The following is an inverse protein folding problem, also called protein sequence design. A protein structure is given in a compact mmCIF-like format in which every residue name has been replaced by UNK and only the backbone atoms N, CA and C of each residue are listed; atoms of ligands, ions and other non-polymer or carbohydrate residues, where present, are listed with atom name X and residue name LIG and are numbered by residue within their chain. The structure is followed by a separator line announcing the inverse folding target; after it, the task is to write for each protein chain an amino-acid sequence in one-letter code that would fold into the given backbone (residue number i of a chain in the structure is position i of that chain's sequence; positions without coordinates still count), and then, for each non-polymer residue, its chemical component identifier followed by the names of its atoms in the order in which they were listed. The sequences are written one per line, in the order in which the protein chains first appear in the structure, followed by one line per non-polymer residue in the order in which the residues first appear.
data_IF_302480925712
#
_entry.id   IF_302480925712
#
_cell.length_a   1.000
_cell.length_b   1.000
_cell.length_c   1.000
_cell.angle_alpha   90.00
_cell.angle_beta   90.00
_cell.angle_gamma   90.00
#
_symmetry.space_group_name_H-M   'P 1'
#
loop_
_entity.id
_entity.type
_entity.pdbx_description
1 polymer ?
#
# COMPACT_ATOMS: atom_id res chain seq x y z
N UNK A 1 5.64 11.68 -17.29
CA UNK A 1 4.61 10.08 -16.76
C UNK A 1 4.25 10.25 -15.21
N UNK A 2 5.57 9.95 -14.58
CA UNK A 2 5.76 10.45 -12.79
C UNK A 2 4.67 11.09 -12.81
N UNK A 3 4.84 12.43 -12.86
CA UNK A 3 3.61 13.41 -12.24
C UNK A 3 2.68 13.43 -12.30
N UNK A 4 2.02 12.66 -13.50
CA UNK A 4 0.69 12.49 -14.05
C UNK A 4 0.10 11.11 -12.92
N UNK A 5 0.89 9.85 -12.29
CA UNK A 5 0.58 9.16 -11.34
C UNK A 5 0.00 10.11 -9.63
N UNK A 6 0.84 11.18 -9.61
CA UNK A 6 0.45 12.16 -8.25
C UNK A 6 -0.79 12.33 -8.38
N UNK A 7 -1.39 12.64 -9.77
CA UNK A 7 -2.45 13.12 -9.59
C UNK A 7 -3.67 12.16 -9.34
N UNK A 8 -3.51 11.09 -10.40
CA UNK A 8 -4.23 10.03 -9.72
C UNK A 8 -4.42 9.68 -8.30
N UNK A 9 -3.45 9.51 -7.66
CA UNK A 9 -2.85 8.83 -5.91
C UNK A 9 -3.42 10.51 -5.36
N UNK A 10 -3.43 11.35 -5.61
CA UNK A 10 -3.92 12.62 -4.69
C UNK A 10 -5.56 12.45 -4.33
N UNK A 11 -6.18 12.14 -5.78
CA UNK A 11 -7.53 11.59 -5.78
C UNK A 11 -8.34 10.27 -5.75
N UNK A 12 -7.61 9.48 -5.40
CA UNK A 12 -8.06 8.14 -5.74
C UNK A 12 -9.12 7.81 -4.56
N UNK A 13 -8.80 7.75 -3.47
CA UNK A 13 -10.03 7.76 -1.93
C UNK A 13 -11.07 8.90 -2.24
N UNK A 14 -10.92 9.87 -2.90
CA UNK A 14 -12.31 10.70 -2.61
C UNK A 14 -13.02 10.22 -2.97
N UNK A 15 -13.55 9.56 -4.20
CA UNK A 15 -14.60 8.65 -4.49
C UNK A 15 -15.31 7.65 -3.70
N UNK A 16 -14.29 6.96 -2.57
CA UNK A 16 -14.66 5.96 -1.53
C UNK A 16 -15.30 6.81 -0.60
N UNK A 17 -14.53 8.11 -0.61
CA UNK A 17 -14.95 8.67 0.86
C UNK A 17 -16.35 9.31 0.54
N UNK A 18 -16.86 10.29 -0.60
CA UNK A 18 -17.55 10.58 -0.94
C UNK A 18 -18.75 9.25 -1.24
N UNK A 19 -18.90 8.21 -1.31
CA UNK A 19 -19.51 7.28 -1.53
C UNK A 19 -19.90 6.68 -0.04
N UNK A 20 -19.00 6.34 1.30
CA UNK A 20 -19.42 5.96 2.26
C UNK A 20 -20.38 7.04 2.79
N UNK A 21 -19.83 8.56 2.70
CA UNK A 21 -20.13 9.99 3.37
C UNK A 21 -21.88 9.67 2.93
N UNK A 22 -22.41 9.45 1.70
CA UNK A 22 -23.62 9.37 0.96
C UNK A 22 -24.43 8.07 1.63
N UNK A 23 -23.67 6.58 1.81
CA UNK A 23 -24.16 5.80 2.70
C UNK A 23 -24.47 5.46 4.22
N UNK A 24 -23.82 6.75 4.73
CA UNK A 24 -23.95 6.96 6.09
C UNK A 24 -25.02 7.90 6.10
N UNK A 25 -25.02 9.22 5.23
CA UNK A 25 -26.13 9.93 5.53
C UNK A 25 -27.78 9.15 5.02
N UNK A 26 -28.07 8.42 4.31
CA UNK A 26 -28.73 7.41 4.04
C UNK A 26 -28.85 6.28 5.12
N UNK A 27 -28.44 6.25 6.22
CA UNK A 27 -28.73 4.86 6.81
C UNK A 27 -28.27 4.07 6.75
N UNK A 28 -27.72 3.68 5.37
CA UNK A 28 -27.16 2.49 4.65
C UNK A 28 -25.64 1.86 5.24
N UNK A 29 -25.87 1.97 6.51
CA UNK A 29 -24.35 1.50 7.15
C UNK A 29 -23.46 0.55 6.89
N UNK A 30 -24.33 -0.55 6.63
CA UNK A 30 -23.93 -1.75 6.08
C UNK A 30 -23.41 -1.97 4.75
N UNK A 31 -23.66 -0.90 3.75
CA UNK A 31 -22.66 -1.06 2.69
C UNK A 31 -21.45 -0.60 2.62
N UNK A 32 -20.71 0.45 4.26
CA UNK A 32 -19.38 0.16 4.93
C UNK A 32 -18.53 -0.78 4.92
N UNK A 33 -19.53 -2.16 5.21
CA UNK A 33 -18.82 -3.45 5.50
C UNK A 33 -18.84 -4.39 4.45
N UNK A 34 -18.12 -3.52 3.17
CA UNK A 34 -17.21 -3.78 1.86
C UNK A 34 -16.45 -3.74 1.92
N UNK A 35 -15.51 -2.52 2.74
CA UNK A 35 -14.26 -2.08 2.67
C UNK A 35 -13.93 -2.70 4.22
N UNK A 36 -12.60 -3.55 4.28
CA UNK A 36 -12.07 -3.93 5.27
C UNK A 36 -11.43 -2.95 6.17
N UNK A 37 -11.45 -2.85 7.42
CA UNK A 37 -10.59 -1.69 8.20
C UNK A 37 -9.10 -2.30 7.99
N UNK A 38 -9.45 -3.41 8.45
CA UNK A 38 -7.83 -4.07 8.77
C UNK A 38 -6.89 -3.95 7.59
N UNK A 39 -7.47 -3.96 6.43
CA UNK A 39 -6.87 -3.93 5.31
C UNK A 39 -6.43 -2.26 5.01
N UNK A 40 -7.58 -1.59 5.40
CA UNK A 40 -7.51 0.14 5.01
C UNK A 40 -6.28 0.44 6.14
N UNK A 41 -6.11 -0.20 7.26
CA UNK A 41 -5.14 0.29 8.36
C UNK A 41 -3.85 -0.17 8.17
N UNK A 42 -3.40 -1.31 7.39
CA UNK A 42 -2.12 -1.53 6.91
C UNK A 42 -1.76 -0.29 5.44
N UNK A 43 -2.83 -0.55 4.99
CA UNK A 43 -2.42 0.84 3.73
C UNK A 43 -2.38 2.45 4.69
N UNK A 44 -2.90 2.08 5.68
CA UNK A 44 -2.44 3.89 6.22
C UNK A 44 -0.97 3.55 7.14
N UNK A 45 -0.51 2.02 7.58
CA UNK A 45 0.65 2.53 7.98
C UNK A 45 1.68 2.16 7.24
N UNK A 46 1.51 1.78 5.75
CA UNK A 46 2.53 1.93 4.27
C UNK A 46 2.53 3.15 4.38
N UNK A 47 1.59 4.11 4.14
CA UNK A 47 1.39 5.30 3.45
C UNK A 47 2.84 6.04 4.67
N UNK A 48 2.49 5.94 5.91
CA UNK A 48 3.18 6.86 6.99
C UNK A 48 4.24 6.01 7.01
N UNK A 49 4.80 5.02 6.80
CA UNK A 49 6.12 4.66 7.02
C UNK A 49 6.81 5.12 5.51
N UNK A 50 6.03 5.11 4.45
CA UNK A 50 6.63 5.81 3.14
C UNK A 50 6.83 7.26 3.37
N UNK A 51 5.80 7.70 3.92
CA UNK A 51 5.78 9.40 4.51
C UNK A 51 7.27 9.52 4.96
N UNK A 52 7.72 8.72 6.08
CA UNK A 52 9.11 8.98 6.75
C UNK A 52 10.23 8.65 5.69
N UNK A 53 10.44 7.59 5.07
CA UNK A 53 11.03 7.04 4.20
C UNK A 53 11.49 8.44 3.26
N UNK A 54 10.09 9.10 2.39
CA UNK A 54 10.37 10.11 1.95
C UNK A 54 10.94 11.47 2.68
N UNK A 55 10.14 11.66 3.35
CA UNK A 55 10.64 12.73 4.42
C UNK A 55 12.16 12.98 5.65
N UNK A 56 13.21 11.58 5.11
CA UNK A 56 14.08 11.91 5.54
C UNK A 56 15.15 12.05 3.59
N UNK A 57 14.96 11.66 2.88
CA UNK A 57 15.17 11.50 1.75
C UNK A 57 14.96 13.20 0.88
N UNK A 58 14.18 13.65 1.56
CA UNK A 58 13.12 15.28 1.22
C UNK A 58 12.84 15.22 -0.32
N UNK A 59 11.97 14.14 -0.32
CA UNK A 59 10.57 14.23 -1.61
C UNK A 59 9.96 14.75 -1.60
N UNK A 60 9.79 16.20 -2.16
CA UNK A 60 8.48 16.72 -1.48
C UNK A 60 7.26 16.05 -2.50
N UNK A 61 7.43 15.84 -3.32
CA UNK A 61 6.27 15.13 -4.04
C UNK A 61 5.64 14.09 -3.96
N UNK A 62 6.88 12.82 -3.56
CA UNK A 62 6.55 11.55 -2.80
C UNK A 62 5.75 11.96 -1.74
N UNK A 63 6.22 12.68 -0.63
CA UNK A 63 5.80 13.09 0.83
C UNK A 63 4.29 13.92 0.89
N UNK A 64 4.04 14.61 -0.08
CA UNK A 64 2.61 15.15 -0.61
C UNK A 64 1.55 13.64 -0.83
N UNK A 65 2.20 13.00 -1.73
CA UNK A 65 1.56 11.98 -1.84
C UNK A 65 0.85 10.67 -0.78
N UNK A 66 2.49 10.69 0.24
CA UNK A 66 1.81 9.78 1.46
C UNK A 66 1.28 10.65 2.47
N UNK A 67 1.35 11.96 2.36
CA UNK A 67 0.34 12.47 3.56
C UNK A 67 -0.88 12.13 3.09
N UNK A 68 -1.15 12.65 1.84
CA UNK A 68 -2.47 12.42 1.69
C UNK A 68 -3.13 11.42 1.71
N UNK A 69 -2.48 10.41 1.10
CA UNK A 69 -2.82 8.81 1.72
C UNK A 69 -3.04 8.38 3.19
N UNK A 70 -1.95 9.03 4.03
CA UNK A 70 -2.75 8.97 5.36
C UNK A 70 -4.05 9.63 6.01
N UNK A 71 -4.18 10.87 5.39
CA UNK A 71 -5.08 11.83 5.77
C UNK A 71 -6.44 11.32 5.12
N UNK A 72 -6.59 10.98 3.70
CA UNK A 72 -7.68 10.22 3.43
C UNK A 72 -8.22 8.79 3.66
N UNK A 73 -6.90 8.03 3.98
CA UNK A 73 -7.44 6.42 4.74
C UNK A 73 -7.95 6.62 6.54
N UNK A 74 -7.14 7.59 7.15
CA UNK A 74 -7.80 8.12 8.28
C UNK A 74 -9.55 8.51 8.01
N UNK A 75 -9.90 9.31 7.52
CA UNK A 75 -11.08 9.39 7.21
C UNK A 75 -11.98 8.56 6.94
N UNK A 76 -11.34 7.84 6.07
CA UNK A 76 -12.34 6.07 5.45
C UNK A 76 -12.12 5.01 6.90
N UNK A 77 -11.06 5.29 7.70
CA UNK A 77 -11.14 4.38 9.03
C UNK A 77 -12.45 5.09 9.84
N UNK A 78 -12.05 6.45 9.92
CA UNK A 78 -13.41 7.35 10.62
C UNK A 78 -14.83 6.55 10.27
N UNK A 79 -15.07 6.83 8.71
CA UNK A 79 -16.71 6.16 8.37
C UNK A 79 -16.14 4.57 8.72
N UNK A 80 -15.90 4.12 8.36
CA UNK A 80 -15.59 2.57 8.74
C UNK A 80 -16.33 2.08 10.75
N UNK A 81 -15.57 3.62 10.92
CA UNK A 81 -16.15 3.53 12.52
C UNK A 81 -17.69 3.75 13.13
N UNK A 82 -17.76 4.37 12.26
CA UNK A 82 -19.36 5.64 12.38
C UNK A 82 -20.30 4.43 11.87
N UNK A 83 -20.12 3.93 11.17
CA UNK A 83 -20.79 2.21 10.44
C UNK A 83 -20.55 1.43 11.46
N UNK A 84 -19.80 0.99 12.59
CA UNK A 84 -19.68 0.07 13.68
C UNK A 84 -18.56 -1.12 12.68
N UNK A 85 -18.07 -0.98 11.48
CA UNK A 85 -17.38 -1.93 10.85
C UNK A 85 -15.61 -2.18 11.92
N UNK A 86 -15.61 -0.81 12.35
CA UNK A 86 -14.04 -0.74 12.80
C UNK A 86 -14.33 -0.40 14.12
N UNK A 87 -13.91 -1.17 15.27
CA UNK A 87 -13.72 -0.92 16.77
C UNK A 87 -13.21 0.61 17.29
N UNK A 88 -14.04 0.96 17.41
CA UNK A 88 -13.58 3.10 18.09
C UNK A 88 -12.15 2.72 19.01
N UNK A 89 -12.05 1.52 20.02
CA UNK A 89 -10.73 1.81 20.68
C UNK A 89 -9.84 2.01 20.08
N UNK A 90 -9.67 1.05 18.85
CA UNK A 90 -8.86 0.81 18.05
C UNK A 90 -8.52 1.85 17.15
N UNK A 91 -9.72 2.50 16.65
CA UNK A 91 -9.25 3.77 15.98
C UNK A 91 -8.94 5.29 16.19
N UNK A 92 -9.35 4.87 17.98
CA UNK A 92 -8.84 6.26 18.53
C UNK A 92 -7.29 6.07 19.17
N UNK A 93 -6.46 5.02 19.06
CA UNK A 93 -5.06 4.42 19.30
C UNK A 93 -4.60 4.52 17.87
N UNK A 94 -5.02 4.28 16.38
CA UNK A 94 -4.97 4.67 15.24
C UNK A 94 -4.53 5.88 14.92
N UNK A 95 -5.67 6.62 15.30
CA UNK A 95 -5.81 8.36 15.05
C UNK A 95 -4.96 8.57 15.71
N UNK A 96 -4.82 8.62 17.10
CA UNK A 96 -3.26 9.30 18.07
C UNK A 96 -1.80 9.16 17.35
N UNK A 97 -1.75 7.57 17.15
CA UNK A 97 -0.73 7.33 16.65
C UNK A 97 -0.64 7.83 15.15
N UNK A 98 -1.20 7.72 14.38
CA UNK A 98 -0.99 8.92 13.22
C UNK A 98 -0.82 10.06 13.10
N UNK A 99 -1.46 10.94 14.47
CA UNK A 99 -1.24 12.46 14.34
C UNK A 99 -0.30 12.61 14.46
N UNK A 100 0.95 11.83 15.75
CA UNK A 100 2.22 11.51 16.10
C UNK A 100 3.28 11.50 14.46
N UNK A 101 3.07 10.71 14.17
CA UNK A 101 3.96 10.60 12.97
C UNK A 101 3.59 11.51 11.95
N UNK A 102 2.70 12.25 11.56
CA UNK A 102 2.55 13.49 10.77
C UNK A 102 2.87 14.47 11.33
N UNK A 103 3.10 14.76 12.56
CA UNK A 103 4.18 15.94 13.37
C UNK A 103 5.04 15.99 13.27
N UNK A 104 5.79 14.33 13.64
CA UNK A 104 7.04 14.25 13.72
C UNK A 104 7.41 14.35 12.35
N UNK A 105 6.85 13.74 11.56
CA UNK A 105 7.16 13.78 9.76
C UNK A 105 7.64 15.27 9.23
N UNK A 106 6.32 16.04 9.54
CA UNK A 106 6.46 17.40 9.47
C UNK A 106 7.74 17.73 10.36
N UNK A 107 8.25 18.13 11.61
CA UNK A 107 9.37 18.51 12.27
C UNK A 107 10.22 18.13 11.72
N UNK A 108 10.41 16.83 11.06
CA UNK A 108 11.71 16.15 10.90
C UNK A 108 12.17 16.96 9.21
N UNK A 109 10.77 16.98 8.64
CA UNK A 109 11.14 17.85 7.21
C UNK A 109 11.31 19.16 7.17
N UNK A 110 11.38 20.02 8.76
CA UNK A 110 11.63 21.23 8.59
C UNK A 110 12.89 21.32 9.65
N UNK A 111 13.65 20.06 9.95
CA UNK A 111 15.11 20.14 10.42
C UNK A 111 14.63 20.63 11.95
N UNK A 112 13.56 20.51 12.55
CA UNK A 112 13.01 21.04 13.51
C UNK A 112 13.16 20.14 15.00
N UNK A 113 13.18 18.57 14.37
CA UNK A 113 13.24 17.63 15.47
C UNK A 113 14.69 16.89 15.44
N UNK A 114 15.22 16.47 16.97
CA UNK A 114 16.08 16.22 17.10
C UNK A 114 16.62 14.99 16.25
N UNK A 115 17.86 14.52 15.97
CA UNK A 115 18.23 13.21 15.83
C UNK A 115 17.48 12.30 16.62
N UNK A 116 17.52 12.25 17.99
CA UNK A 116 17.63 10.79 18.75
C UNK A 116 16.09 10.50 18.70
N UNK A 117 15.17 11.74 18.62
CA UNK A 117 13.70 11.69 18.46
C UNK A 117 13.51 10.55 17.29
N UNK A 118 13.92 11.40 16.33
CA UNK A 118 13.63 10.60 14.68
C UNK A 118 14.36 9.54 14.97
N UNK A 119 15.37 9.42 15.29
CA UNK A 119 15.67 7.51 15.33
C UNK A 119 14.64 6.74 16.32
N UNK A 120 14.44 7.23 17.64
CA UNK A 120 13.42 6.52 17.99
C UNK A 120 11.90 6.56 17.44
N UNK A 121 11.61 7.65 16.63
CA UNK A 121 10.10 7.15 15.25
C UNK A 121 10.68 5.93 14.57
N UNK A 122 12.23 6.06 14.09
CA UNK A 122 12.27 5.18 12.89
C UNK A 122 12.10 3.40 13.58
N UNK A 123 12.13 3.43 14.80
CA UNK A 123 12.46 2.10 15.58
C UNK A 123 10.58 1.94 15.79
N UNK A 124 9.83 2.89 16.37
CA UNK A 124 8.62 2.65 16.45
C UNK A 124 7.62 2.11 14.81
N UNK A 125 7.81 3.15 13.80
CA UNK A 125 7.73 2.83 12.62
C UNK A 125 8.22 1.13 12.34
N UNK A 126 9.55 0.75 12.62
CA UNK A 126 10.18 -0.42 11.87
C UNK A 126 8.81 -1.67 13.09
N UNK A 127 8.95 -1.66 14.23
CA UNK A 127 7.78 -2.44 15.19
C UNK A 127 6.66 -2.17 14.83
N UNK A 128 6.01 -1.17 14.67
CA UNK A 128 4.61 -1.11 14.35
C UNK A 128 4.02 -1.84 12.77
N UNK A 129 5.42 -1.62 11.75
CA UNK A 129 5.13 -2.04 10.41
C UNK A 129 5.62 -3.86 10.44
N UNK A 130 6.25 -4.28 11.36
CA UNK A 130 6.68 -5.90 11.70
C UNK A 130 5.82 -6.69 12.49
N UNK A 131 4.93 -5.98 13.85
CA UNK A 131 4.13 -6.05 14.38
C UNK A 131 2.38 -6.53 13.99
N UNK A 132 1.80 -5.19 13.26
CA UNK A 132 0.83 -5.39 12.44
C UNK A 132 0.45 -6.07 11.39
N UNK A 133 1.45 -6.19 10.54
CA UNK A 133 1.45 -6.89 9.27
C UNK A 133 1.11 -8.22 9.33
N UNK A 134 2.09 -8.81 10.37
CA UNK A 134 1.49 -10.64 10.46
C UNK A 134 -0.05 -10.55 11.67
N UNK A 135 -0.59 -9.82 12.44
CA UNK A 135 -1.50 -9.54 12.66
C UNK A 135 -2.62 -9.85 12.03
N UNK A 136 -2.96 -8.60 10.61
CA UNK A 136 -3.76 -8.27 9.77
C UNK A 136 -3.74 -9.41 9.25
N UNK A 137 -2.90 -10.12 8.60
CA UNK A 137 -2.61 -11.24 7.46
C UNK A 137 -3.15 -12.50 8.18
N UNK A 138 -2.97 -12.69 9.49
CA UNK A 138 -3.79 -14.04 10.28
C UNK A 138 -4.99 -13.48 10.59
N UNK A 139 -5.46 -12.01 10.88
CA UNK A 139 -6.92 -11.70 10.83
C UNK A 139 -7.65 -11.51 9.66
N UNK A 140 -7.32 -11.36 8.54
CA UNK A 140 -8.04 -11.42 7.21
C UNK A 140 -8.64 -12.70 7.29
N UNK A 141 -8.20 -13.69 7.48
CA UNK A 141 -8.45 -15.00 7.15
C UNK A 141 -9.62 -15.48 8.35
N UNK A 142 -10.00 -15.07 9.46
CA UNK A 142 -10.81 -15.18 10.54
C UNK A 142 -11.99 -16.23 10.23
N UNK A 143 -12.33 -16.05 8.97
CA UNK A 143 -13.70 -16.97 8.84
C UNK A 143 -12.81 -18.52 8.70
N UNK A 144 -11.74 -18.81 8.15
CA UNK A 144 -11.43 -19.66 8.54
C UNK A 144 -10.21 -20.22 9.59
N UNK A 145 -9.42 -19.48 10.15
CA UNK A 145 -8.45 -19.21 10.83
C UNK A 145 -9.03 -18.94 12.73
N UNK A 146 -8.40 -19.85 13.77
CA UNK A 146 -9.27 -19.04 14.66
C UNK A 146 -8.75 -17.64 15.65
N UNK A 147 -9.41 -17.07 16.06
CA UNK A 147 -8.80 -15.86 16.48
C UNK A 147 -7.86 -15.63 17.37
N UNK A 148 -6.69 -15.14 16.78
CA UNK A 148 -5.59 -15.32 17.84
C UNK A 148 -4.93 -13.76 17.70
N UNK A 149 -3.98 -13.46 19.00
CA UNK A 149 -2.98 -12.17 18.72
C UNK A 149 -1.58 -12.68 19.25
N UNK A 150 -1.68 -14.08 18.65
CA UNK A 150 -0.40 -14.92 18.89
C UNK A 150 0.79 -13.88 17.88
N UNK A 151 0.13 -14.23 16.39
CA UNK A 151 0.95 -13.55 15.23
C UNK A 151 1.20 -11.99 15.79
N UNK A 152 0.78 -11.31 16.10
CA UNK A 152 0.94 -9.88 16.59
C UNK A 152 2.45 -9.97 17.50
N UNK A 153 1.48 -10.56 18.65
CA UNK A 153 2.46 -10.33 19.94
C UNK A 153 3.95 -11.24 19.80
N UNK A 154 4.16 -12.34 19.10
CA UNK A 154 5.08 -12.92 18.36
C UNK A 154 6.51 -12.13 17.47
N UNK A 155 5.47 -11.86 16.51
CA UNK A 155 6.41 -10.36 15.58
C UNK A 155 6.83 -9.30 16.25
N UNK A 156 6.31 -8.66 17.50
CA UNK A 156 6.62 -7.40 18.29
C UNK A 156 8.01 -7.52 18.81
N UNK A 157 7.86 -9.01 19.37
CA UNK A 157 8.80 -9.77 20.63
C UNK A 157 9.83 -9.68 19.73
N UNK A 158 9.75 -10.22 18.59
CA UNK A 158 10.90 -9.81 17.75
C UNK A 158 10.98 -8.68 17.01
N UNK A 159 10.54 -7.89 16.88
CA UNK A 159 10.78 -6.61 16.29
C UNK A 159 11.82 -5.72 17.21
N UNK A 160 10.89 -5.85 18.48
CA UNK A 160 11.31 -5.16 20.10
C UNK A 160 13.29 -5.67 19.87
N UNK A 161 13.17 -7.09 20.01
CA UNK A 161 14.49 -7.72 20.13
C UNK A 161 15.58 -7.32 19.48
N UNK A 162 15.16 -7.33 17.91
CA UNK A 162 16.41 -6.65 17.01
C UNK A 162 16.42 -5.27 16.95
N UNK A 163 15.12 -4.03 17.45
CA UNK A 163 15.73 -2.66 17.79
C UNK A 163 16.31 -2.35 19.11
N UNK A 164 16.45 -3.62 20.23
CA UNK A 164 17.14 -3.25 20.96
C UNK A 164 19.11 -3.86 20.62
N UNK A 165 18.81 -4.70 20.41
CA UNK A 165 19.98 -5.41 20.30
C UNK A 165 20.77 -4.33 18.71
N UNK A 166 20.18 -3.90 17.84
CA UNK A 166 20.69 -3.05 16.82
C UNK A 166 21.45 -1.41 17.82
N UNK A 167 20.40 -1.07 18.68
CA UNK A 167 20.78 0.26 19.70
C UNK A 167 21.94 -0.10 20.29
N UNK A 168 21.93 -1.27 20.82
CA UNK A 168 22.94 -2.04 21.98
C UNK A 168 24.37 -2.27 21.04
N UNK A 169 24.50 -1.83 19.67
CA UNK A 169 25.13 -2.15 19.26
C UNK A 169 25.95 -3.33 18.86
N UNK A 170 24.87 -4.80 19.08
CA UNK A 170 25.18 -6.44 19.76
C UNK A 170 25.09 -6.94 18.33
N UNK A 171 24.42 -5.99 17.20
CA UNK A 171 24.08 -6.72 15.63
C UNK A 171 25.45 -6.69 14.88
N UNK A 172 25.50 -7.50 13.63
CA UNK A 172 26.84 -6.90 12.72
C UNK A 172 26.47 -6.22 11.98
N UNK A 173 26.94 -6.01 11.10
CA UNK A 173 26.79 -4.79 9.95
C UNK A 173 25.83 -5.64 8.97
N UNK A 174 26.19 -6.66 8.40
CA UNK A 174 25.33 -7.29 7.83
C UNK A 174 23.42 -7.38 8.15
N UNK A 175 23.50 -7.77 9.56
CA UNK A 175 22.29 -8.12 10.17
C UNK A 175 21.73 -6.80 10.11
N UNK A 176 22.23 -5.55 10.45
CA UNK A 176 21.79 -4.28 10.46
C UNK A 176 21.37 -4.09 8.89
N UNK A 177 22.28 -4.06 7.85
CA UNK A 177 21.80 -3.98 6.66
C UNK A 177 20.28 -4.37 5.75
N UNK A 178 20.20 -5.85 6.19
CA UNK A 178 19.69 -6.88 6.62
C UNK A 178 17.87 -5.75 7.20
N UNK A 179 18.09 -5.43 8.29
CA UNK A 179 17.06 -4.85 9.21
C UNK A 179 16.62 -3.72 8.49
N UNK A 180 17.44 -2.87 7.32
CA UNK A 180 17.39 -1.58 7.14
C UNK A 180 16.36 -1.74 6.18
N UNK A 181 16.58 -2.89 5.21
CA UNK A 181 15.49 -3.38 4.01
C UNK A 181 14.34 -3.78 4.87
N UNK A 182 14.47 -4.78 5.49
CA UNK A 182 13.23 -5.54 5.70
C UNK A 182 11.88 -3.99 6.43
N UNK A 183 12.45 -2.95 7.05
CA UNK A 183 11.82 -2.34 7.56
C UNK A 183 11.26 -1.41 5.62
N UNK A 184 11.75 -1.59 4.82
CA UNK A 184 11.38 -0.48 3.63
C UNK A 184 10.54 -1.43 2.91
N UNK A 185 10.84 -2.97 3.01
CA UNK A 185 9.92 -3.63 2.26
C UNK A 185 8.73 -4.32 3.20
N UNK A 186 8.63 -3.27 4.61
CA UNK A 186 7.38 -3.75 5.25
C UNK A 186 6.68 -2.83 4.90
N UNK A 187 7.39 -1.18 4.59
CA UNK A 187 6.19 -0.58 4.57
C UNK A 187 5.01 -1.10 2.70
N UNK A 188 6.32 -1.93 1.74
CA UNK A 188 5.98 -2.12 0.67
C UNK A 188 4.85 -3.48 0.73
N UNK A 189 5.10 -4.49 1.92
CA UNK A 189 4.07 -5.57 2.26
C UNK A 189 2.78 -5.15 2.96
N UNK A 190 2.73 -3.89 3.74
CA UNK A 190 1.39 -3.66 3.87
C UNK A 190 0.36 -2.62 3.34
N UNK A 191 1.62 -2.20 2.12
CA UNK A 191 0.40 -1.53 1.37
C UNK A 191 -0.16 -2.64 0.35
N UNK A 192 0.43 -3.99 -0.21
CA UNK A 192 0.56 -4.98 -0.43
C UNK A 192 -0.80 -5.73 -0.60
N UNK A 193 -0.65 -5.90 1.04
CA UNK A 193 -1.67 -6.53 1.67
C UNK A 193 -3.30 -6.01 1.76
N UNK A 194 -3.72 -4.45 1.60
CA UNK A 194 -5.02 -4.42 1.41
C UNK A 194 -5.68 -4.75 0.22
N UNK A 195 -5.08 -4.62 -0.48
CA UNK A 195 -5.85 -5.66 -2.18
C UNK A 195 -6.35 -7.05 -1.19
N UNK A 196 -5.50 -7.68 -0.92
CA UNK A 196 -5.94 -9.28 -0.30
C UNK A 196 -6.89 -9.27 0.50
N UNK A 197 -6.51 -8.62 1.43
CA UNK A 197 -7.94 -8.31 2.29
C UNK A 197 -9.37 -7.89 1.92
N UNK A 198 -9.43 -6.82 0.68
CA UNK A 198 -10.55 -6.69 -0.08
C UNK A 198 -10.64 -7.45 -0.78
N UNK A 199 -10.39 -8.37 -1.46
CA UNK A 199 -10.88 -9.75 -2.50
C UNK A 199 -11.38 -10.75 -1.72
N UNK A 200 -10.49 -10.78 -0.02
CA UNK A 200 -10.89 -11.91 0.69
C UNK A 200 -12.52 -11.13 1.34
N UNK A 201 -12.50 -10.24 1.41
CA UNK A 201 -14.03 -9.70 2.04
C UNK A 201 -14.80 -9.41 0.89
N UNK A 202 -14.84 -9.49 -0.81
CA UNK A 202 -15.60 -9.92 -1.46
C UNK A 202 -15.95 -11.03 -1.93
N UNK A 203 -14.59 -11.83 -1.62
CA UNK A 203 -15.47 -13.38 -1.69
C UNK A 203 -16.38 -13.93 -0.65
N UNK A 204 -16.13 -13.18 0.57
CA UNK A 204 -16.79 -13.64 1.42
C UNK A 204 -18.32 -13.00 2.34
N UNK A 205 -18.57 -11.66 1.28
CA UNK A 205 -19.62 -10.79 1.64
C UNK A 205 -19.72 -10.36 0.72
N UNK A 206 -20.08 -10.72 -0.84
CA UNK A 206 -20.47 -10.22 -2.16
C UNK A 206 -21.56 -9.51 -2.20
N UNK A 207 -22.62 -9.48 -1.20
CA UNK A 207 -23.82 -8.69 -1.01
C UNK A 207 -23.09 -7.06 -1.03
N UNK A 208 -22.13 -6.79 0.11
CA UNK A 208 -21.66 -5.49 0.11
C UNK A 208 -21.25 -4.70 -0.68
N UNK A 209 -20.17 -5.75 -1.67
CA UNK A 209 -19.32 -5.28 -2.89
C UNK A 209 -20.17 -3.79 -3.28
N UNK A 210 -21.08 -3.55 -3.70
CA UNK A 210 -21.92 -2.14 -4.18
C UNK A 210 -21.13 -0.80 -3.36
N UNK A 211 -21.13 -1.02 -2.02
CA UNK A 211 -19.96 -0.16 -1.03
C UNK A 211 -18.96 0.08 -1.52
N UNK A 212 -17.94 -0.37 -3.04
CA UNK A 212 -16.79 -0.32 -3.07
C UNK A 212 -16.81 0.81 -3.91
N UNK A 213 -16.48 1.84 -4.50
CA UNK A 213 -16.28 2.70 -4.96
C UNK A 213 -15.45 1.95 -6.50
N UNK A 214 -16.04 2.12 -7.29
CA UNK A 214 -15.25 1.99 -9.10
C UNK A 214 -14.60 2.96 -9.39
N UNK A 215 -14.94 4.30 -9.12
CA UNK A 215 -14.13 5.51 -9.60
C UNK A 215 -12.74 4.84 -8.61
N UNK A 216 -12.41 4.76 -6.94
CA UNK A 216 -11.46 4.53 -6.19
C UNK A 216 -10.45 3.91 -7.04
N UNK A 217 -11.34 1.76 -7.53
CA UNK A 217 -10.13 1.04 -7.91
C UNK A 217 -9.35 1.48 -9.29
N UNK A 218 -10.31 2.17 -10.05
CA UNK A 218 -9.87 2.45 -11.58
C UNK A 218 -8.59 3.57 -11.07
N UNK A 219 -8.88 4.47 -10.19
CA UNK A 219 -7.79 5.32 -10.18
C UNK A 219 -6.52 5.15 -9.31
N UNK A 220 -6.74 3.75 -8.51
CA UNK A 220 -5.50 3.23 -8.32
C UNK A 220 -4.86 2.31 -9.02
N UNK A 221 -5.72 1.74 -10.14
CA UNK A 221 -4.84 1.07 -10.73
C UNK A 221 -3.94 2.16 -11.93
N UNK A 222 -4.22 3.05 -12.16
CA UNK A 222 -4.24 4.03 -12.93
C UNK A 222 -3.00 4.84 -12.30
N UNK A 223 -3.07 5.15 -11.13
CA UNK A 223 -1.87 5.72 -10.43
C UNK A 223 -0.69 4.66 -10.29
N UNK A 224 -0.99 3.68 -10.16
CA UNK A 224 0.06 2.24 -10.22
C UNK A 224 0.51 1.97 -11.11
N UNK A 225 -0.32 2.13 -12.32
CA UNK A 225 0.27 1.57 -13.83
C UNK A 225 0.64 2.11 -14.34
N UNK A 226 0.56 3.98 -14.01
CA UNK A 226 1.60 5.08 -14.48
C UNK A 226 3.38 5.04 -13.83
N UNK A 227 3.14 4.46 -12.69
CA UNK A 227 4.36 3.97 -11.93
C UNK A 227 5.46 3.33 -12.21
N UNK A 228 4.85 2.03 -12.76
CA UNK A 228 5.90 0.68 -13.78
C UNK A 228 6.53 1.01 -14.46
N UNK A 229 6.43 2.31 -15.88
CA UNK A 229 7.68 2.53 -16.40
C UNK A 229 8.93 3.21 -16.04
N UNK A 230 8.59 3.78 -14.87
CA UNK A 230 9.48 4.49 -14.12
C UNK A 230 10.67 3.09 -13.09
N UNK A 231 9.90 2.75 -12.10
CA UNK A 231 10.28 1.69 -11.71
C UNK A 231 10.96 0.37 -13.23
N UNK A 232 10.71 -0.08 -13.68
CA UNK A 232 10.86 -1.20 -14.75
C UNK A 232 12.40 -0.31 -15.35
N UNK A 233 12.56 0.97 -15.67
CA UNK A 233 13.78 1.37 -16.35
C UNK A 233 14.26 1.78 -15.84
N UNK A 234 14.54 2.22 -14.25
CA UNK A 234 15.33 2.63 -13.09
C UNK A 234 16.11 0.83 -12.72
N UNK A 235 15.31 0.03 -13.07
CA UNK A 235 15.46 -1.35 -12.93
C UNK A 235 15.26 -1.50 -11.12
N UNK A 236 14.14 -0.65 -9.98
CA UNK A 236 13.94 -0.81 -9.07
C UNK A 236 12.62 -1.61 -8.76
N UNK A 237 13.13 -2.95 -8.12
CA UNK A 237 12.32 -4.61 -8.03
C UNK A 237 11.58 -4.10 -7.42
N UNK A 238 11.74 -3.16 -5.96
CA UNK A 238 11.07 -2.48 -5.07
C UNK A 238 9.69 -2.04 -5.45
N UNK A 239 9.99 -1.30 -6.19
CA UNK A 239 9.17 -0.13 -6.63
C UNK A 239 8.22 -0.65 -7.54
N UNK A 240 8.91 -1.50 -8.89
CA UNK A 240 7.65 -2.24 -9.41
C UNK A 240 7.19 -3.63 -9.06
N UNK A 241 7.49 -4.22 -7.90
CA UNK A 241 6.66 -5.02 -7.65
C UNK A 241 5.35 -3.96 -6.65
N UNK A 242 5.88 -3.23 -5.95
CA UNK A 242 4.62 -2.68 -5.08
C UNK A 242 3.15 -1.77 -6.24
N UNK A 243 4.27 -1.23 -7.64
CA UNK A 243 3.37 -0.60 -8.35
C UNK A 243 2.40 -1.88 -8.86
N UNK A 244 3.46 -2.79 -9.57
CA UNK A 244 2.59 -3.80 -10.45
C UNK A 244 1.42 -4.73 -8.99
N UNK A 245 1.85 -4.58 -8.25
CA UNK A 245 0.57 -5.25 -7.02
C UNK A 245 -0.27 -4.42 -7.22
N UNK A 246 -0.47 -3.37 -6.77
CA UNK A 246 -0.94 -2.11 -6.89
C UNK A 246 -2.29 -1.66 -8.05
N UNK A 247 -1.61 -2.00 -9.11
CA UNK A 247 -2.27 -2.30 -11.19
C UNK A 247 -3.06 -3.13 -10.82
N UNK A 248 -2.46 -4.62 -10.83
CA UNK A 248 -2.76 -5.62 -10.79
C UNK A 248 -3.76 -6.70 -10.12
N UNK A 249 -3.96 -6.44 -8.19
CA UNK A 249 -4.30 -6.76 -7.25
C UNK A 249 -5.27 -5.83 -6.76
N UNK A 250 -4.78 -4.43 -6.58
CA UNK A 250 -5.49 -3.25 -6.01
C UNK A 250 -6.36 -2.99 -7.24
N UNK A 251 -6.36 -2.63 -8.42
CA UNK A 251 -7.13 -2.18 -9.93
C UNK A 251 -7.92 -3.14 -10.13
N UNK A 252 -7.31 -4.13 -10.68
CA UNK A 252 -7.98 -5.19 -11.83
C UNK A 252 -8.66 -6.46 -11.25
N UNK A 253 -7.52 -6.92 -10.32
CA UNK A 253 -8.34 -8.19 -9.69
C UNK A 253 -9.96 -7.67 -8.58
N UNK A 254 -9.49 -6.88 -8.09
CA UNK A 254 -11.47 -5.96 -7.50
C UNK A 254 -12.44 -6.36 -8.45
N UNK A 255 -12.02 -5.52 -9.61
CA UNK A 255 -12.65 -4.93 -10.70
C UNK A 255 -13.40 -6.57 -11.00
N UNK A 256 -11.98 -7.54 -11.31
CA UNK A 256 -13.36 -8.72 -11.81
C UNK A 256 -13.87 -9.35 -10.53
N UNK A 257 -13.76 -9.10 -9.30
CA UNK A 257 -14.38 -9.16 -8.24
C UNK A 257 -16.17 -8.76 -8.28
N UNK A 258 -15.69 -7.13 -8.78
CA UNK A 258 -17.01 -6.55 -8.87
C UNK A 258 -17.84 -7.03 -9.78
N UNK A 259 -16.79 -7.11 -11.24
CA UNK A 259 -18.03 -7.86 -12.04
C UNK A 259 -18.28 -9.20 -12.49
N UNK A 260 -17.72 -10.25 -11.39
CA UNK A 260 -18.25 -11.37 -10.94
C UNK A 260 -19.76 -11.25 -10.45
N UNK A 261 -19.48 -10.16 -9.38
CA UNK A 261 -20.71 -10.11 -8.60
C UNK A 261 -21.94 -9.25 -9.19
N UNK A 262 -21.81 -9.17 -10.56
CA UNK A 262 -22.60 -7.90 -11.50
C UNK A 262 -22.88 -6.23 -10.80
N UNK A 263 -21.92 -5.60 -10.06
CA UNK A 263 -21.76 -4.78 -9.55
C UNK A 263 -21.12 -3.45 -10.69
N UNK A 264 -20.43 -4.04 -11.52
CA UNK A 264 -20.13 -2.96 -12.85
C UNK A 264 -20.47 -3.67 -14.30
N UNK A 265 -20.39 -2.87 -15.52
CA UNK A 265 -21.45 -3.17 -16.90
C UNK A 265 -20.18 -3.75 -17.25
N UNK A 266 -20.31 -4.72 -18.36
CA UNK A 266 -19.39 -5.13 -18.92
C UNK A 266 -18.47 -4.13 -19.78
N UNK A 267 -18.79 -3.33 -20.79
CA UNK A 267 -18.38 -2.22 -21.12
C UNK A 267 -17.22 -2.12 -20.45
N UNK A 268 -17.36 -1.42 -19.02
CA UNK A 268 -16.22 -0.67 -18.00
C UNK A 268 -15.19 -1.88 -17.71
N UNK A 269 -15.60 -3.35 -17.73
CA UNK A 269 -14.38 -4.16 -17.22
C UNK A 269 -13.70 -4.54 -18.26
N UNK A 270 -14.54 -5.15 -19.35
CA UNK A 270 -13.88 -5.29 -20.37
C UNK A 270 -12.60 -3.87 -20.84
N UNK A 271 -13.34 -2.75 -21.01
CA UNK A 271 -12.11 -1.65 -21.61
C UNK A 271 -10.94 -1.53 -20.31
N UNK A 272 -11.26 -1.41 -19.30
CA UNK A 272 -10.11 -1.31 -18.75
C UNK A 272 -9.32 -2.54 -18.36
N UNK A 273 -9.62 -3.56 -18.78
CA UNK A 273 -8.76 -5.12 -19.09
C UNK A 273 -7.98 -4.47 -20.25
N UNK A 274 -8.75 -4.13 -21.28
CA UNK A 274 -7.90 -4.03 -22.56
C UNK A 274 -7.13 -3.21 -22.44
N UNK A 275 -7.28 -2.01 -21.56
CA UNK A 275 -6.52 -0.59 -21.62
C UNK A 275 -5.13 -0.68 -20.94
N UNK A 276 -5.24 -1.63 -19.78
CA UNK A 276 -4.29 -2.19 -18.94
C UNK A 276 -3.26 -2.90 -19.94
N UNK A 277 -3.91 -4.08 -20.80
CA UNK A 277 -2.97 -4.95 -21.18
C UNK A 277 -2.02 -4.19 -22.42
N UNK A 278 -2.90 -3.04 -23.29
CA UNK A 278 -2.24 -2.36 -24.28
C UNK A 278 -0.69 -1.30 -23.35
N UNK A 279 -1.34 -1.06 -22.20
CA UNK A 279 -0.29 -0.29 -21.67
C UNK A 279 0.68 -1.07 -21.10
N UNK A 280 0.39 -2.18 -20.40
CA UNK A 280 1.75 -3.15 -19.97
C UNK A 280 2.96 -3.50 -21.25
N UNK A 281 1.91 -4.01 -22.17
CA UNK A 281 2.53 -4.45 -23.32
C UNK A 281 3.39 -2.81 -23.93
N UNK A 282 2.75 -1.87 -24.36
CA UNK A 282 3.60 -0.42 -24.37
C UNK A 282 4.93 -0.19 -23.68
N UNK A 283 4.66 -0.68 -22.66
CA UNK A 283 5.76 -0.35 -21.45
C UNK A 283 7.00 -0.85 -21.86
N UNK A 284 6.49 -2.04 -21.83
CA UNK A 284 7.96 -3.57 -21.95
C UNK A 284 8.47 -2.77 -23.84
N UNK A 285 7.42 -3.06 -24.08
CA UNK A 285 8.08 -2.95 -25.44
C UNK A 285 9.27 -1.32 -25.72
N UNK A 286 8.16 -0.31 -25.30
CA UNK A 286 9.29 0.82 -25.38
C UNK A 286 10.57 0.77 -24.41
N UNK A 287 10.64 0.08 -22.89
CA UNK A 287 11.92 -0.32 -22.08
C UNK A 287 12.61 -0.96 -22.96
N UNK A 288 12.23 -2.12 -23.66
CA UNK A 288 13.45 -3.14 -24.51
C UNK A 288 13.74 -2.50 -25.47
N UNK A 289 13.03 -1.25 -26.33
CA UNK A 289 13.50 -0.66 -27.46
C UNK A 289 15.21 0.33 -26.94
N UNK A 290 14.18 0.76 -25.88
CA UNK A 290 15.39 1.86 -25.27
C UNK A 290 16.78 1.49 -24.64
N UNK A 291 16.60 0.21 -24.14
CA UNK A 291 17.66 -0.61 -24.20
C UNK A 291 18.37 -1.80 -25.05
N UNK A 292 17.90 -1.76 -26.33
CA UNK A 292 18.24 -2.40 -27.60
C UNK A 292 17.78 -3.78 -27.15
N UNK A 293 17.15 -4.45 -26.36
CA UNK A 293 17.04 -5.86 -25.96
C UNK A 293 16.45 -6.70 -26.86
N UNK A 294 16.86 -8.02 -27.23
CA UNK A 294 16.12 -8.70 -28.03
C UNK A 294 14.65 -9.13 -27.82
N UNK A 295 14.00 -8.71 -26.75
CA UNK A 295 13.02 -9.54 -26.88
C UNK A 295 11.86 -8.57 -25.65
N UNK A 296 10.54 -8.34 -25.58
CA UNK A 296 9.89 -7.07 -25.12
C UNK A 296 9.88 -7.71 -23.59
N UNK A 297 10.08 -8.84 -23.10
CA UNK A 297 10.62 -9.45 -22.05
C UNK A 297 11.65 -9.46 -21.07
N UNK A 298 12.72 -9.05 -22.04
CA UNK A 298 13.86 -8.76 -21.19
C UNK A 298 13.98 -8.12 -20.51
N UNK A 299 13.45 -6.94 -20.60
CA UNK A 299 13.42 -5.66 -19.37
C UNK A 299 13.31 -6.24 -17.65
N UNK A 300 11.84 -7.55 -17.69
CA UNK A 300 11.56 -8.81 -16.93
C UNK A 300 13.11 -8.76 -16.01
N UNK A 301 13.04 -9.93 -17.46
CA UNK A 301 14.60 -10.64 -16.87
C UNK A 301 15.39 -10.11 -16.12
N UNK A 302 15.99 -8.35 -16.90
CA UNK A 302 17.05 -7.97 -15.89
C UNK A 302 16.53 -7.22 -14.62
N UNK A 303 16.01 -6.91 -14.34
CA UNK A 303 14.90 -6.77 -13.01
C UNK A 303 14.68 -7.76 -12.16
N UNK A 304 14.81 -8.73 -12.83
CA UNK A 304 14.66 -9.87 -11.53
C UNK A 304 16.12 -10.93 -11.44
N UNK A 305 16.51 -10.62 -12.43
CA UNK A 305 18.27 -11.64 -12.52
C UNK A 305 19.76 -10.56 -12.31
N UNK A 306 19.30 -9.59 -13.19
CA UNK A 306 20.53 -8.54 -13.02
C UNK A 306 20.68 -8.15 -14.39
N UNK A 307 21.51 -7.17 -15.28
CA UNK A 307 21.72 -7.22 -16.28
C UNK A 307 21.87 -8.03 -17.15
N UNK A 308 21.80 -8.37 -18.53
CA UNK A 308 22.05 -9.68 -19.17
C UNK A 308 23.37 -8.90 -19.80
N UNK A 309 24.61 -9.58 -19.96
CA UNK A 309 25.75 -8.96 -20.56
C UNK A 309 25.39 -9.39 -22.09
N UNK A 310 25.66 -7.96 -22.34
CA UNK A 310 26.00 -8.36 -24.28
C UNK A 310 26.12 -8.97 -25.07
N UNK A 311 25.78 -9.23 -25.67
CA UNK A 311 26.41 -10.37 -26.80
C UNK A 311 27.58 -9.07 -27.75
N UNK A 312 28.67 -9.87 -27.15
CA UNK A 312 29.48 -8.73 -27.80
C UNK A 312 29.47 -9.39 -29.32
N UNK A 313 29.10 -8.69 -30.05
CA UNK A 313 29.19 -8.89 -32.01
C UNK A 313 30.64 -8.55 -32.14
#
# INVERSE_FOLDING_TARGET
MAGSATFAFLLFQVPQISLNFQNLTKGNAAALFAVPWMGQLVCLLGNLSLLSYFAKKREVGAMIVQAVGVVTTSVVLLQLTLAGSMPSLVFIATAVAVGFGLILNFLNYNKLLSPQIWYLWEDVITVGGLAVLPQVMWSTFDTILPPSLVPGIGSTVVALSLVILRRLKKLSPDITSILSSVSAWTATLLFMWGPVAQIWTNYINPANIRGLSVSTILLAMIGNGLMLPRALFTRDLMWFTGASWGTLLQGWAILVTMYMNKCIPKPLFWGAGVGLAFWLGMMLATDAKVYSLSSPLSPLRELFFGRIPAKSD
#
